data_IF_333472419962
#
_entry.id   IF_333472419962
#
_cell.length_a   1.000
_cell.length_b   1.000
_cell.length_c   1.000
_cell.angle_alpha   90.00
_cell.angle_beta   90.00
_cell.angle_gamma   90.00
#
_symmetry.space_group_name_H-M   'P 1'
#
loop_
_entity.id
_entity.type
_entity.pdbx_description
1 polymer ?
#
# COMPACT_ATOMS: atom_id res chain seq x y z
N UNK A 1 -6.65 1.82 17.30
CA UNK A 1 -6.85 2.96 17.81
C UNK A 1 -7.45 3.79 17.31
N UNK A 2 -8.40 4.34 17.58
CA UNK A 2 -9.13 5.49 17.22
C UNK A 2 -8.53 7.29 17.46
N UNK A 3 -8.02 8.18 16.21
CA UNK A 3 -7.68 9.15 16.57
C UNK A 3 -8.37 10.23 15.19
N UNK A 4 -9.23 11.17 16.60
CA UNK A 4 -10.31 12.19 15.84
C UNK A 4 -11.11 11.15 14.72
N UNK A 5 -11.30 10.14 14.88
CA UNK A 5 -12.00 9.61 13.78
C UNK A 5 -11.71 8.95 12.48
N UNK A 6 -10.14 9.18 12.78
CA UNK A 6 -9.80 7.61 11.99
C UNK A 6 -9.52 6.72 12.60
N UNK A 7 -9.71 5.66 12.55
CA UNK A 7 -9.43 4.04 12.59
C UNK A 7 -7.90 3.67 12.29
N UNK A 8 -7.06 3.57 13.18
CA UNK A 8 -5.86 2.98 12.88
C UNK A 8 -5.52 1.07 13.46
N UNK A 9 -5.30 0.22 12.18
CA UNK A 9 -5.15 -0.99 12.69
C UNK A 9 -3.97 -0.99 13.45
N UNK A 10 -2.66 -1.82 13.91
CA UNK A 10 -1.62 -1.88 14.53
C UNK A 10 -1.44 -3.19 14.75
N UNK A 11 -0.01 -3.55 13.94
CA UNK A 11 0.09 -5.11 14.22
C UNK A 11 1.59 -5.29 14.42
N UNK A 12 1.84 -6.21 15.43
CA UNK A 12 3.30 -6.27 16.07
C UNK A 12 4.15 -6.78 14.78
N UNK A 13 4.04 -7.43 14.12
CA UNK A 13 4.75 -8.08 13.00
C UNK A 13 4.29 -7.56 12.16
N UNK A 14 5.37 -7.26 10.72
CA UNK A 14 4.74 -7.26 8.93
C UNK A 14 3.83 -7.91 8.49
N UNK A 15 2.52 -7.42 8.36
CA UNK A 15 1.15 -7.80 8.07
C UNK A 15 0.30 -7.11 6.64
N UNK A 16 0.49 -8.15 5.97
CA UNK A 16 -0.18 -7.46 4.70
C UNK A 16 -2.03 -7.58 4.79
N UNK A 17 -3.08 -6.41 4.42
CA UNK A 17 -3.92 -6.50 4.56
C UNK A 17 -4.66 -7.02 3.61
N UNK A 18 -4.16 -8.55 3.07
CA UNK A 18 -4.70 -9.00 1.94
C UNK A 18 -6.08 -10.23 1.49
N UNK A 19 -6.71 -9.47 3.01
CA UNK A 19 -8.07 -10.25 3.30
C UNK A 19 -9.39 -9.50 3.57
N UNK A 20 -10.17 -8.80 3.63
CA UNK A 20 -11.26 -8.38 4.34
C UNK A 20 -11.84 -8.58 5.67
N UNK A 21 -11.10 -10.11 6.16
CA UNK A 21 -11.41 -10.92 7.71
C UNK A 21 -10.35 -9.93 8.09
N UNK A 22 -9.62 -9.42 7.97
CA UNK A 22 -8.41 -9.05 8.67
C UNK A 22 -9.10 -7.76 9.11
N UNK A 23 -9.75 -7.38 8.97
CA UNK A 23 -10.37 -6.17 9.62
C UNK A 23 -11.51 -6.44 10.02
N UNK A 24 -12.63 -7.20 9.77
CA UNK A 24 -13.99 -8.41 10.28
C UNK A 24 -13.05 -8.83 11.46
N UNK A 25 -12.42 -9.46 12.07
CA UNK A 25 -11.45 -10.02 12.83
C UNK A 25 -11.28 -8.83 14.34
N UNK A 26 -11.18 -8.07 13.58
CA UNK A 26 -11.09 -6.76 14.83
C UNK A 26 -12.77 -5.93 15.01
N UNK A 27 -13.61 -6.25 14.37
CA UNK A 27 -15.07 -5.75 14.62
C UNK A 27 -15.10 -4.45 13.60
N UNK A 28 -14.23 -4.38 12.39
CA UNK A 28 -14.16 -3.06 11.67
C UNK A 28 -14.45 -3.73 10.38
N UNK A 29 -16.10 -3.47 9.97
CA UNK A 29 -16.85 -4.15 8.60
C UNK A 29 -15.86 -2.80 7.29
N UNK A 30 -15.07 -3.52 6.38
CA UNK A 30 -14.69 -2.70 5.35
C UNK A 30 -15.66 -1.72 4.11
N UNK A 31 -16.80 -2.94 4.26
CA UNK A 31 -17.90 -2.36 3.38
C UNK A 31 -18.46 -1.28 4.24
N UNK A 32 -18.69 -0.68 5.08
CA UNK A 32 -19.37 0.57 6.05
C UNK A 32 -18.01 1.27 6.02
N UNK A 33 -17.08 1.49 5.68
CA UNK A 33 -15.96 2.73 5.70
C UNK A 33 -15.89 3.03 4.01
N UNK A 34 -15.85 4.43 4.38
CA UNK A 34 -15.76 5.60 3.37
C UNK A 34 -14.71 5.11 2.48
N UNK A 35 -13.63 5.39 2.84
CA UNK A 35 -12.04 5.27 2.38
C UNK A 35 -11.37 4.30 3.55
N UNK A 36 -10.81 2.54 2.83
CA UNK A 36 -10.26 2.01 3.31
C UNK A 36 -8.40 2.26 2.73
N UNK A 37 -7.86 2.51 3.81
CA UNK A 37 -6.40 2.59 3.02
C UNK A 37 -5.30 1.66 3.77
N UNK A 38 -4.67 0.78 2.42
CA UNK A 38 -4.11 -0.40 2.37
C UNK A 38 -2.82 -0.13 2.19
N UNK A 39 -1.84 -0.44 2.96
CA UNK A 39 -0.66 -0.44 2.29
C UNK A 39 -0.03 -2.02 1.60
N UNK A 40 -0.51 -1.62 0.48
CA UNK A 40 0.03 -2.72 -1.09
C UNK A 40 0.08 -2.29 -2.48
N UNK A 41 0.65 -2.41 -3.18
CA UNK A 41 0.91 -2.61 -4.37
C UNK A 41 0.04 -3.12 -5.12
N UNK A 42 -0.07 -4.40 -5.39
CA UNK A 42 -0.97 -5.25 -6.34
C UNK A 42 -1.91 -6.05 -5.86
N UNK A 43 -1.49 -7.24 -4.95
CA UNK A 43 -2.20 -8.17 -4.22
C UNK A 43 -3.58 -7.81 -3.34
N UNK A 44 -3.51 -6.69 -2.78
CA UNK A 44 -4.66 -6.50 -2.52
C UNK A 44 -5.89 -6.57 -3.18
N UNK A 45 -5.91 -6.20 -4.37
CA UNK A 45 -6.93 -5.93 -5.52
C UNK A 45 -7.85 -7.21 -5.48
N UNK A 46 -7.00 -8.29 -5.44
CA UNK A 46 -7.91 -9.98 -5.48
C UNK A 46 -9.19 -9.61 -4.51
N UNK A 47 -9.11 -9.26 -3.42
CA UNK A 47 -9.59 -9.55 -2.22
C UNK A 47 -10.31 -8.33 -2.22
N UNK A 48 -10.40 -6.88 -2.54
CA UNK A 48 -10.81 -5.61 -2.38
C UNK A 48 -11.67 -4.70 -3.31
N UNK A 49 -11.18 -5.22 -4.56
CA UNK A 49 -11.81 -4.84 -5.69
C UNK A 49 -13.19 -5.17 -5.98
N UNK A 50 -13.41 -6.47 -5.43
CA UNK A 50 -15.05 -6.88 -5.56
C UNK A 50 -15.64 -5.72 -4.13
N UNK A 51 -15.66 -5.04 -3.62
CA UNK A 51 -16.03 -4.50 -2.52
C UNK A 51 -15.69 -2.95 -2.69
N UNK A 52 -14.71 -2.78 -3.80
CA UNK A 52 -14.34 -1.25 -3.54
C UNK A 52 -15.08 -0.61 -4.83
N UNK A 53 -15.73 0.63 -4.42
CA UNK A 53 -16.23 1.36 -5.46
C UNK A 53 -15.66 1.85 -6.64
N UNK A 54 -14.03 2.06 -5.93
CA UNK A 54 -13.28 3.19 -7.16
C UNK A 54 -11.38 2.72 -6.28
N UNK A 55 -11.07 1.74 -6.93
CA UNK A 55 -8.97 2.09 -6.28
C UNK A 55 -8.59 3.14 -6.61
N UNK A 56 -7.73 4.00 -6.11
CA UNK A 56 -7.02 5.12 -5.85
C UNK A 56 -5.53 4.48 -5.51
N UNK A 57 -4.69 4.62 -6.60
CA UNK A 57 -3.39 4.31 -6.22
C UNK A 57 -2.87 5.72 -5.97
N UNK A 58 -2.16 5.30 -4.57
CA UNK A 58 -1.70 6.91 -4.19
C UNK A 58 0.58 6.82 -4.19
N UNK A 59 1.06 7.44 -4.74
CA UNK A 59 2.44 7.78 -4.63
C UNK A 59 3.03 8.43 -3.05
N UNK A 60 3.32 7.66 -2.01
CA UNK A 60 3.46 7.94 -1.04
C UNK A 60 5.12 7.85 -0.29
N UNK A 61 5.52 8.71 0.30
CA UNK A 61 6.65 8.91 0.78
C UNK A 61 7.15 7.19 1.47
N UNK A 62 8.56 6.73 0.94
CA UNK A 62 8.88 5.45 1.67
C UNK A 62 9.47 4.37 1.09
N UNK A 63 10.02 3.73 1.72
CA UNK A 63 11.12 2.31 0.67
C UNK A 63 10.67 1.66 -0.08
N UNK A 64 9.24 1.60 -0.23
CA UNK A 64 8.16 1.30 -2.03
C UNK A 64 7.68 1.82 -2.45
N UNK A 65 8.55 3.51 -3.08
CA UNK A 65 8.09 3.89 -4.25
C UNK A 65 8.34 3.14 -5.27
N UNK A 66 7.25 3.49 -6.29
CA UNK A 66 7.72 3.03 -7.53
C UNK A 66 8.74 3.91 -8.55
N UNK A 67 8.86 4.70 -8.18
CA UNK A 67 9.72 6.10 -8.73
C UNK A 67 11.20 5.91 -8.39
N UNK A 68 11.69 5.00 -8.92
CA UNK A 68 12.98 4.72 -8.95
C UNK A 68 13.99 5.93 -8.66
N UNK A 69 14.44 7.08 -9.62
CA UNK A 69 15.33 8.09 -9.62
C UNK A 69 14.88 9.18 -8.12
N UNK A 70 13.53 8.32 -7.29
CA UNK A 70 13.70 9.06 -5.92
C UNK A 70 15.13 8.31 -4.40
N UNK A 71 15.31 7.17 -4.81
CA UNK A 71 16.26 6.73 -4.15
C UNK A 71 18.05 6.88 -4.47
N UNK A 72 18.53 7.14 -3.58
CA UNK A 72 20.31 7.31 -4.05
C UNK A 72 21.02 6.07 -4.16
N UNK A 73 20.98 5.24 -5.08
CA UNK A 73 21.75 3.96 -5.59
C UNK A 73 23.06 4.10 -5.26
N UNK A 74 23.82 3.20 -4.72
CA UNK A 74 24.96 3.16 -4.96
C UNK A 74 26.28 2.00 -5.24
N UNK A 75 25.48 1.06 -5.38
CA UNK A 75 25.86 -0.36 -6.00
C UNK A 75 25.31 -0.94 -7.16
N UNK A 76 24.45 0.05 -7.61
CA UNK A 76 23.82 -0.65 -9.09
C UNK A 76 24.72 -0.94 -10.29
N UNK A 77 24.75 -1.78 -11.25
CA UNK A 77 25.28 -2.12 -12.61
C UNK A 77 24.87 -0.97 -13.06
N UNK A 78 25.93 -0.13 -13.62
CA UNK A 78 25.33 1.31 -15.28
C UNK A 78 25.90 0.85 -16.52
N UNK A 79 25.11 1.21 -17.14
CA UNK A 79 24.06 2.31 -17.42
C UNK A 79 22.73 1.04 -16.95
N UNK A 80 21.92 2.03 -16.51
CA UNK A 80 20.26 1.07 -16.02
C UNK A 80 19.25 2.39 -16.43
N UNK A 81 18.48 1.95 -16.96
CA UNK A 81 17.34 2.66 -17.60
C UNK A 81 16.54 2.13 -15.73
N UNK A 82 15.78 3.43 -15.61
CA UNK A 82 15.57 4.73 -16.01
C UNK A 82 16.62 5.36 -15.15
N UNK A 83 17.62 5.36 -14.22
CA UNK A 83 18.72 6.05 -13.56
C UNK A 83 19.78 6.83 -14.57
N UNK A 84 19.48 5.84 -15.66
CA UNK A 84 21.06 6.32 -16.84
C UNK A 84 20.09 6.28 -17.67
N UNK A 85 20.25 7.40 -19.04
CA UNK A 85 19.83 7.35 -20.66
C UNK A 85 19.93 6.03 -21.20
N UNK A 86 19.25 5.38 -21.42
CA UNK A 86 19.50 3.90 -22.61
C UNK A 86 20.28 4.90 -23.70
N UNK A 87 21.57 3.92 -23.89
CA UNK A 87 22.22 4.56 -25.20
C UNK A 87 22.07 4.71 -26.62
#
# INVERSE_FOLDING_TARGET
LDCDGLEVVITQRRTQPSDPEAFRSLGIEPTERKILVLKSAVNFKAAFEPIAKQILEVETPGIGSPILTSFDYKRVRRPIFPLDPLP
#
